data_IF_698974160689
#
_entry.id   IF_698974160689
#
_cell.length_a   1.000
_cell.length_b   1.000
_cell.length_c   1.000
_cell.angle_alpha   90.00
_cell.angle_beta   90.00
_cell.angle_gamma   90.00
#
_symmetry.space_group_name_H-M   'P 1'
#
loop_
_entity.id
_entity.type
_entity.pdbx_description
1 polymer ?
#
# COMPACT_ATOMS: atom_id res chain seq x y z
N UNK A 1 -10.69 23.50 0.27
CA UNK A 1 -11.07 22.69 1.10
C UNK A 1 -11.36 21.34 0.26
N UNK A 2 -9.74 20.39 0.74
CA UNK A 2 -9.41 19.31 -0.14
C UNK A 2 -10.55 18.54 0.09
N UNK A 3 -11.05 17.50 -0.61
CA UNK A 3 -11.77 16.82 -0.55
C UNK A 3 -11.36 15.04 0.22
N UNK A 4 -11.51 15.03 1.27
CA UNK A 4 -11.36 14.04 2.61
C UNK A 4 -11.86 12.91 1.67
N UNK A 5 -11.98 12.50 0.44
CA UNK A 5 -12.54 11.26 0.04
C UNK A 5 -11.68 10.30 -0.76
N UNK A 6 -12.06 9.16 -0.48
CA UNK A 6 -11.35 7.94 -1.26
C UNK A 6 -11.53 8.04 -2.71
N UNK A 7 -11.05 7.82 -3.71
CA UNK A 7 -11.41 7.62 -4.98
C UNK A 7 -11.99 6.49 -4.84
N UNK A 8 -12.96 6.92 -5.91
CA UNK A 8 -13.97 5.51 -5.77
C UNK A 8 -13.36 4.40 -7.08
N UNK A 9 -13.25 4.90 -8.34
CA UNK A 9 -12.35 4.33 -9.25
C UNK A 9 -11.31 4.33 -9.66
N UNK A 10 -10.34 3.50 -9.84
CA UNK A 10 -9.32 3.32 -10.65
C UNK A 10 -9.35 3.86 -11.90
N UNK A 11 -7.70 4.77 -12.14
CA UNK A 11 -7.74 4.95 -13.75
C UNK A 11 -7.62 4.05 -14.94
N UNK A 12 -7.86 4.50 -16.44
CA UNK A 12 -7.89 3.56 -17.19
C UNK A 12 -6.73 2.58 -17.11
N UNK A 13 -6.60 1.68 -17.65
CA UNK A 13 -5.56 0.52 -17.56
C UNK A 13 -4.30 1.47 -17.78
N UNK A 14 -4.05 1.59 -19.11
CA UNK A 14 -3.38 1.99 -19.48
C UNK A 14 -2.24 3.93 -18.55
N UNK A 15 -3.28 4.33 -17.95
CA UNK A 15 -2.65 5.23 -17.37
C UNK A 15 -2.22 4.64 -15.75
N UNK A 16 -2.93 3.79 -15.31
CA UNK A 16 -2.07 2.58 -14.41
C UNK A 16 -0.72 2.11 -14.79
N UNK A 17 -1.05 1.86 -15.72
CA UNK A 17 0.76 0.93 -16.35
C UNK A 17 2.02 2.49 -16.28
N UNK A 18 1.30 3.37 -16.89
CA UNK A 18 1.95 3.95 -16.78
C UNK A 18 3.41 4.72 -15.31
N UNK A 19 1.51 4.87 -14.68
CA UNK A 19 2.02 4.89 -12.82
C UNK A 19 2.79 4.03 -12.18
N UNK A 20 2.62 2.50 -12.75
CA UNK A 20 3.74 1.27 -12.35
C UNK A 20 4.77 1.37 -12.88
N UNK A 21 4.95 2.07 -14.02
CA UNK A 21 6.43 2.22 -14.66
C UNK A 21 7.02 3.32 -13.93
N UNK A 22 6.15 4.62 -13.28
CA UNK A 22 6.63 5.29 -12.83
C UNK A 22 7.38 4.80 -11.65
N UNK A 23 6.57 4.41 -10.55
CA UNK A 23 6.82 3.61 -9.36
C UNK A 23 7.99 2.44 -9.54
N UNK A 24 8.36 2.25 -10.56
CA UNK A 24 9.36 1.35 -10.98
C UNK A 24 10.56 2.08 -11.33
N UNK A 25 10.40 2.98 -11.88
CA UNK A 25 11.75 3.94 -12.02
C UNK A 25 12.03 4.53 -11.06
N UNK A 26 10.88 5.19 -10.05
CA UNK A 26 11.60 6.31 -8.88
C UNK A 26 11.68 5.78 -7.81
N UNK A 27 11.15 4.51 -7.30
CA UNK A 27 10.27 3.73 -5.65
C UNK A 27 11.65 2.61 -5.86
N UNK A 28 10.97 1.81 -6.93
CA UNK A 28 11.95 0.51 -6.64
C UNK A 28 13.39 0.12 -6.91
N UNK A 29 14.15 0.78 -7.32
CA UNK A 29 15.66 1.27 -7.31
C UNK A 29 16.15 1.19 -5.75
N UNK A 30 15.20 1.89 -4.92
CA UNK A 30 15.74 2.39 -3.62
C UNK A 30 15.25 0.87 -2.43
N UNK A 31 13.75 0.53 -2.80
CA UNK A 31 13.46 -0.42 -2.34
C UNK A 31 12.28 -1.34 -3.46
N UNK A 32 12.75 -2.65 -3.74
CA UNK A 32 12.79 -3.62 -4.07
C UNK A 32 11.51 -4.77 -3.54
N UNK A 33 10.01 -4.14 -3.69
CA UNK A 33 8.69 -4.19 -2.98
C UNK A 33 8.18 -5.22 -4.06
N UNK A 34 8.43 -5.22 -5.13
CA UNK A 34 7.74 -6.62 -5.87
C UNK A 34 8.38 -7.01 -6.81
N UNK A 35 8.19 -8.90 -7.42
CA UNK A 35 8.72 -8.62 -8.39
C UNK A 35 8.28 -8.66 -9.54
N UNK A 36 8.25 -7.89 -10.22
CA UNK A 36 7.55 -7.11 -11.66
C UNK A 36 6.63 -7.64 -12.60
N UNK A 37 7.12 -9.00 -12.95
CA UNK A 37 5.78 -10.12 -13.28
C UNK A 37 4.38 -10.31 -12.41
N UNK A 38 5.09 -10.68 -11.17
CA UNK A 38 4.03 -11.17 -10.46
C UNK A 38 3.09 -10.16 -9.98
N UNK A 39 3.85 -8.45 -10.13
CA UNK A 39 2.70 -7.33 -9.81
C UNK A 39 2.14 -6.79 -11.06
N UNK A 40 2.27 -6.88 -12.37
CA UNK A 40 1.40 -6.87 -13.26
C UNK A 40 0.62 -7.88 -13.31
N UNK A 41 0.55 -8.94 -13.04
CA UNK A 41 -0.35 -9.86 -12.82
C UNK A 41 -1.47 -9.24 -12.26
N UNK A 42 -1.24 -9.19 -10.39
CA UNK A 42 -1.84 -8.51 -9.99
C UNK A 42 -2.58 -7.37 -10.24
N UNK A 43 -1.93 -6.61 -10.94
CA UNK A 43 -2.88 -5.20 -11.30
C UNK A 43 -4.00 -5.80 -12.93
N UNK A 44 -3.39 -6.79 -13.59
CA UNK A 44 -4.49 -7.23 -14.56
C UNK A 44 -5.49 -8.30 -13.70
N UNK A 45 -5.72 -9.23 -12.98
CA UNK A 45 -6.68 -9.50 -11.59
C UNK A 45 -7.50 -8.35 -11.35
N UNK A 46 -6.76 -6.95 -10.79
CA UNK A 46 -7.80 -6.43 -10.01
C UNK A 46 -8.26 -5.58 -11.31
N UNK A 47 -8.01 -5.39 -12.28
CA UNK A 47 -9.03 -4.92 -13.74
C UNK A 47 -10.10 -5.73 -14.08
N UNK A 48 -9.48 -7.41 -14.16
CA UNK A 48 -10.71 -8.11 -14.51
C UNK A 48 -11.70 -8.17 -12.59
N UNK A 49 -12.06 -7.46 -11.85
CA UNK A 49 -12.44 -7.58 -11.03
C UNK A 49 -11.94 -8.57 -9.37
N UNK A 50 -10.71 -8.57 -9.36
CA UNK A 50 -10.61 -9.55 -8.23
C UNK A 50 -10.64 -8.54 -7.23
N UNK A 51 -11.10 -9.34 -6.25
CA UNK A 51 -11.40 -8.99 -4.71
C UNK A 51 -10.22 -8.92 -3.36
N UNK A 52 -9.38 -9.52 -4.09
CA UNK A 52 -8.18 -9.94 -3.62
C UNK A 52 -7.95 -8.79 -2.30
N UNK A 53 -7.83 -8.69 -1.08
CA UNK A 53 -7.42 -7.55 -0.83
C UNK A 53 -6.02 -6.91 -0.85
N UNK A 54 -5.46 -7.93 -0.66
CA UNK A 54 -3.62 -7.34 -0.87
C UNK A 54 -3.28 -6.96 -2.18
N UNK A 55 -3.99 -7.54 -3.64
CA UNK A 55 -4.13 -7.01 -4.94
C UNK A 55 -4.16 -5.65 -4.96
N UNK A 56 -5.67 -4.83 -4.31
CA UNK A 56 -6.55 -4.06 -4.28
C UNK A 56 -5.58 -2.77 -3.61
N UNK A 57 -5.39 -3.26 -2.43
CA UNK A 57 -4.39 -2.50 -1.27
C UNK A 57 -2.97 -2.25 -2.07
N UNK A 58 -1.94 -2.95 -2.60
CA UNK A 58 -0.73 -2.88 -3.71
C UNK A 58 -0.78 -1.93 -4.82
N UNK A 59 -2.11 -2.02 -5.57
CA UNK A 59 -2.15 -1.32 -6.74
C UNK A 59 -2.62 -0.01 -6.30
N UNK A 60 -3.76 0.32 -5.79
CA UNK A 60 -3.69 2.00 -4.82
C UNK A 60 -2.68 2.62 -4.29
N UNK A 61 -2.00 2.12 -3.54
CA UNK A 61 -0.91 2.31 -2.86
C UNK A 61 0.47 2.70 -4.17
N UNK A 62 0.60 2.03 -4.90
CA UNK A 62 1.64 2.15 -6.19
C UNK A 62 0.84 3.34 -6.83
N UNK A 63 -0.20 3.36 -7.01
CA UNK A 63 -1.03 4.70 -7.81
C UNK A 63 -0.79 5.86 -6.93
N UNK A 64 -0.97 5.70 -5.84
CA UNK A 64 -1.02 7.36 -4.72
C UNK A 64 0.41 7.74 -4.75
N UNK A 65 1.28 6.42 -4.80
CA UNK A 65 3.10 6.77 -4.55
C UNK A 65 3.50 7.50 -5.66
N UNK A 66 2.79 6.89 -6.78
CA UNK A 66 3.66 7.81 -8.16
C UNK A 66 3.21 9.07 -8.52
N UNK A 67 1.89 9.14 -8.23
CA UNK A 67 1.23 10.49 -8.43
C UNK A 67 1.95 11.46 -7.70
N UNK A 68 1.91 11.31 -6.36
CA UNK A 68 2.93 11.99 -5.30
C UNK A 68 4.43 12.28 -5.66
N UNK A 69 4.87 11.28 -6.40
CA UNK A 69 6.33 11.74 -7.32
C UNK A 69 6.27 12.63 -8.61
N UNK A 70 5.59 12.48 -8.92
CA UNK A 70 5.53 13.54 -10.67
C UNK A 70 5.08 15.23 -10.24
N UNK A 71 4.48 15.67 -9.63
CA UNK A 71 3.99 17.23 -9.31
C UNK A 71 3.23 17.46 -8.57
N UNK A 72 3.10 18.59 -7.33
CA UNK A 72 2.31 19.14 -6.67
C UNK A 72 0.81 19.28 -6.71
N UNK A 73 0.30 19.25 -8.06
CA UNK A 73 -0.65 19.78 -8.04
C UNK A 73 -1.81 18.14 -7.95
N UNK A 74 -1.30 17.20 -7.99
CA UNK A 74 -1.90 15.34 -8.27
C UNK A 74 -1.96 15.01 -6.58
N UNK A 75 -1.27 15.75 -5.66
CA UNK A 75 -1.03 15.32 -4.13
C UNK A 75 -2.55 15.08 -3.72
N UNK A 76 -3.41 15.83 -4.25
CA UNK A 76 -4.99 15.75 -3.52
C UNK A 76 -5.05 14.27 -4.08
N UNK A 77 -5.09 13.72 -5.43
CA UNK A 77 -5.47 12.85 -5.81
C UNK A 77 -4.58 11.73 -5.28
N UNK A 78 -3.33 11.95 -5.27
CA UNK A 78 -2.33 10.71 -4.50
C UNK A 78 -3.21 10.46 -3.14
N UNK A 79 -3.53 11.55 -2.37
CA UNK A 79 -4.20 11.18 -1.16
C UNK A 79 -5.48 10.28 -1.42
N UNK A 80 -6.28 11.00 -1.82
CA UNK A 80 -7.83 9.98 -2.38
C UNK A 80 -7.48 8.80 -2.61
N UNK A 81 -6.49 7.96 -3.33
CA UNK A 81 -5.99 6.68 -3.53
C UNK A 81 -5.57 6.07 -2.34
N UNK A 82 -4.73 7.06 -1.42
CA UNK A 82 -3.79 6.37 -0.01
C UNK A 82 -5.07 5.88 0.88
N UNK A 83 -6.02 6.89 0.58
CA UNK A 83 -7.37 7.03 1.33
C UNK A 83 -8.02 5.26 1.03
N UNK A 84 -8.20 5.50 0.12
CA UNK A 84 -8.89 3.70 -0.93
C UNK A 84 -7.94 2.97 -0.50
N UNK A 85 -6.94 2.84 -0.74
CA UNK A 85 -5.98 1.66 -0.48
C UNK A 85 -6.05 1.12 1.23
N UNK A 86 -6.19 2.37 2.28
CA UNK A 86 -6.90 1.72 3.35
C UNK A 86 -7.61 0.89 3.68
N UNK A 87 -8.70 0.96 3.11
CA UNK A 87 -9.59 0.22 3.28
C UNK A 87 -9.78 -1.41 3.04
N UNK A 88 -8.42 -1.66 2.52
CA UNK A 88 -8.55 -3.23 2.07
C UNK A 88 -6.86 -3.46 3.19
N UNK A 89 -6.55 -2.45 3.54
CA UNK A 89 -4.92 -2.63 4.58
C UNK A 89 -5.13 -4.02 5.33
N UNK A 90 -6.14 -3.65 6.61
CA UNK A 90 -7.09 -4.52 7.49
C UNK A 90 -6.82 -6.19 7.26
N UNK A 91 -7.50 -6.24 5.87
CA UNK A 91 -7.70 -7.51 5.46
C UNK A 91 -6.67 -8.34 4.82
N UNK A 92 -5.36 -7.29 4.10
CA UNK A 92 -3.95 -7.53 3.51
C UNK A 92 -2.89 -7.94 5.12
N UNK A 93 -3.19 -7.41 5.92
CA UNK A 93 -1.79 -7.58 6.51
C UNK A 93 -2.39 -8.89 7.51
N UNK A 94 -3.69 -9.15 7.89
CA UNK A 94 -3.94 -10.84 8.39
C UNK A 94 -2.98 -11.72 8.27
N UNK A 95 -2.95 -11.86 6.97
CA UNK A 95 -2.01 -13.50 6.82
C UNK A 95 -0.65 -13.26 7.53
N UNK A 96 -0.18 -12.10 7.82
CA UNK A 96 1.21 -12.07 8.77
C UNK A 96 2.18 -12.72 7.67
N UNK A 97 2.39 -12.57 6.78
CA UNK A 97 3.50 -12.78 5.89
C UNK A 97 4.40 -12.09 5.11
N UNK A 98 5.55 -12.45 3.83
CA UNK A 98 5.70 -11.54 3.28
C UNK A 98 4.81 -10.28 2.52
N UNK A 99 3.62 -10.71 2.14
CA UNK A 99 2.37 -9.58 1.61
C UNK A 99 2.55 -8.68 2.55
N UNK A 100 2.45 -8.58 3.80
CA UNK A 100 1.85 -7.67 4.96
C UNK A 100 3.62 -7.32 5.07
N UNK A 101 4.50 -7.12 5.23
CA UNK A 101 5.60 -6.99 4.96
C UNK A 101 5.69 -5.81 3.80
N UNK A 102 5.14 -6.04 2.67
CA UNK A 102 5.08 -5.72 1.39
C UNK A 102 4.01 -4.10 1.50
N UNK A 103 2.53 -4.19 2.32
CA UNK A 103 1.80 -3.67 2.76
C UNK A 103 2.59 -2.42 3.94
N UNK A 104 3.18 -2.83 4.72
CA UNK A 104 3.84 -1.73 5.62
C UNK A 104 5.05 -1.29 5.04
N UNK A 105 5.54 -1.49 3.97
CA UNK A 105 6.79 -1.14 3.38
C UNK A 105 6.51 0.38 2.41
N UNK A 106 4.62 -0.11 1.57
CA UNK A 106 4.44 0.81 0.88
C UNK A 106 3.75 2.05 1.62
N UNK A 107 3.01 1.89 3.07
CA UNK A 107 2.65 2.94 3.80
C UNK A 107 3.62 3.66 4.17
N UNK A 108 4.50 2.89 4.59
CA UNK A 108 5.40 3.88 5.24
C UNK A 108 6.73 5.12 3.75
N UNK A 109 6.71 4.38 2.99
CA UNK A 109 6.90 4.98 1.66
C UNK A 109 6.58 6.40 1.48
N UNK A 110 4.88 6.14 1.26
CA UNK A 110 4.26 6.84 1.31
C UNK A 110 3.80 8.21 2.19
N UNK A 111 3.85 7.93 3.58
CA UNK A 111 4.15 8.88 5.04
C UNK A 111 5.94 9.10 4.93
N UNK A 112 6.60 9.05 3.99
CA UNK A 112 7.80 9.81 4.29
C UNK A 112 7.66 10.93 3.56
N UNK A 113 7.17 10.82 2.71
CA UNK A 113 7.21 11.60 1.41
C UNK A 113 5.79 13.24 1.89
N UNK A 114 5.16 12.63 2.85
CA UNK A 114 3.93 13.61 2.99
C UNK A 114 3.89 13.75 4.44
N UNK A 115 4.52 15.15 5.56
CA UNK A 115 3.97 15.48 6.88
C UNK A 115 2.95 15.04 6.96
N UNK A 116 2.21 13.81 6.91
CA UNK A 116 0.92 13.79 7.69
C UNK A 116 1.35 12.92 8.93
N UNK A 117 1.06 14.20 9.96
CA UNK A 117 1.50 13.61 11.47
C UNK A 117 0.72 12.39 12.17
N UNK A 118 -0.81 12.38 11.41
CA UNK A 118 -1.25 11.44 12.27
C UNK A 118 -1.84 10.37 11.87
N UNK A 119 -1.49 9.63 10.56
CA UNK A 119 -1.62 8.54 10.28
C UNK A 119 -0.43 7.15 10.43
N UNK A 120 0.90 8.01 10.45
CA UNK A 120 2.03 6.79 10.88
C UNK A 120 1.41 6.28 12.66
N UNK A 121 1.13 7.12 13.33
CA UNK A 121 1.25 6.64 14.76
C UNK A 121 -0.12 5.25 15.30
N UNK A 122 -0.93 5.81 14.36
CA UNK A 122 -1.95 5.48 13.73
C UNK A 122 -1.94 3.78 13.78
N UNK A 123 -1.02 3.32 12.48
CA UNK A 123 -0.44 2.53 12.14
C UNK A 123 0.38 1.80 12.69
N UNK A 124 1.55 2.23 13.42
CA UNK A 124 2.39 1.47 14.15
C UNK A 124 1.49 1.32 15.40
N UNK A 125 0.51 2.11 15.89
CA UNK A 125 0.04 1.87 16.89
C UNK A 125 -1.08 0.43 17.06
N UNK A 126 -1.98 0.57 15.67
CA UNK A 126 -2.40 -0.81 15.47
C UNK A 126 -1.56 -2.17 15.00
N UNK A 127 -0.30 -1.63 14.74
CA UNK A 127 0.79 -2.80 14.66
C UNK A 127 1.07 -3.38 15.58
N UNK A 128 1.79 -2.06 16.42
CA UNK A 128 1.92 -2.70 18.42
C UNK A 128 0.94 -3.88 18.89
N UNK A 129 -0.23 -3.43 18.35
CA UNK A 129 -1.62 -4.19 19.00
C UNK A 129 -1.69 -5.57 18.02
N UNK A 130 -1.37 -6.00 17.52
CA UNK A 130 -1.28 -6.58 16.32
C UNK A 130 -0.46 -7.32 16.90
N UNK A 131 1.13 -7.13 17.05
CA UNK A 131 2.25 -7.79 17.59
C UNK A 131 2.04 -8.52 18.94
N UNK A 132 1.14 -8.00 19.91
CA UNK A 132 0.79 -7.64 21.12
C UNK A 132 -0.36 -9.41 21.41
N UNK A 133 -0.95 -9.23 19.96
CA UNK A 133 -2.39 -9.73 20.46
C UNK A 133 -2.33 -11.20 19.62
N UNK A 134 -1.18 -11.12 18.62
CA UNK A 134 -0.65 -12.64 17.89
C UNK A 134 0.14 -13.16 18.91
N UNK A 135 0.67 -12.99 19.95
CA UNK A 135 1.59 -13.78 20.87
C UNK A 135 2.71 -13.61 20.53
N UNK A 136 3.51 -12.61 19.75
CA UNK A 136 4.72 -13.05 19.40
C UNK A 136 6.03 -12.65 20.62
N UNK A 137 4.87 -12.20 21.63
CA UNK A 137 5.76 -11.61 23.08
C UNK A 137 6.37 -13.44 23.67
N UNK A 138 5.33 -14.34 23.28
CA UNK A 138 5.51 -15.26 23.84
C UNK A 138 6.10 -16.14 22.60
N UNK A 139 7.15 -16.36 22.93
CA UNK A 139 7.81 -17.87 21.88
C UNK A 139 8.13 -18.93 23.22
N UNK A 140 7.06 -19.65 22.46
CA UNK A 140 7.07 -20.98 22.83
C UNK A 140 8.08 -21.60 22.53
N UNK A 141 9.24 -21.56 23.23
CA UNK A 141 10.12 -22.71 23.79
C UNK A 141 9.10 -24.34 23.39
N UNK A 142 8.85 -25.05 21.92
CA UNK A 142 8.70 -26.46 22.00
C UNK A 142 9.77 -26.76 22.79
N UNK A 143 10.28 -27.11 23.79
CA UNK A 143 11.22 -28.25 24.56
C UNK A 143 10.39 -29.32 24.83
N UNK A 144 10.99 -30.14 23.88
CA UNK A 144 10.79 -31.72 24.04
C UNK A 144 9.35 -32.44 22.91
#
# INVERSE_FOLDING_TARGET
GVNDVAAEELPTLDGTNLLVELFYCKVHPMYPIFHQPTFTQDVNDVYNGSTDPYQNYCLRMVIAISLQKMDTQYAGLADSYYLAALRYFEAAIKPMNLKTLQCFCLVAGYSLLTPTRTAVYYIVGLGVRLCQALGLHEEKTITM
#
